data_IF_427077514579
#
_entry.id   IF_427077514579
#
_cell.length_a   1.000
_cell.length_b   1.000
_cell.length_c   1.000
_cell.angle_alpha   90.00
_cell.angle_beta   90.00
_cell.angle_gamma   90.00
#
_symmetry.space_group_name_H-M   'P 1'
#
loop_
_entity.id
_entity.type
_entity.pdbx_description
1 polymer ?
#
# COMPACT_ATOMS: atom_id res chain seq x y z
N UNK A 1 44.03 -78.29 37.10
CA UNK A 1 43.03 -78.46 37.40
C UNK A 1 42.13 -77.90 36.38
N UNK A 2 41.34 -79.03 35.35
CA UNK A 2 40.69 -79.28 34.42
C UNK A 2 40.91 -78.58 33.23
N UNK A 3 41.75 -79.60 31.97
CA UNK A 3 40.27 -80.18 31.17
C UNK A 3 40.20 -79.14 29.93
N UNK A 4 40.21 -79.33 28.96
CA UNK A 4 40.34 -80.40 27.59
C UNK A 4 40.04 -79.72 26.06
N UNK A 5 41.31 -80.26 25.27
CA UNK A 5 40.57 -80.57 24.12
C UNK A 5 39.49 -80.04 23.46
N UNK A 6 39.14 -79.30 22.33
CA UNK A 6 39.80 -80.22 20.84
C UNK A 6 38.98 -78.94 19.91
N UNK A 7 39.59 -78.56 18.49
CA UNK A 7 39.55 -79.68 16.86
C UNK A 7 38.94 -78.72 16.29
N UNK A 8 39.56 -78.20 15.04
CA UNK A 8 39.05 -78.60 13.75
C UNK A 8 38.23 -77.31 12.87
N UNK A 9 38.57 -77.30 11.68
CA UNK A 9 38.30 -77.09 10.10
C UNK A 9 37.47 -75.85 9.82
N UNK A 10 38.73 -74.63 8.99
CA UNK A 10 38.16 -74.80 7.14
C UNK A 10 36.55 -74.30 6.99
N UNK A 11 36.86 -72.47 6.33
CA UNK A 11 36.76 -72.60 4.97
C UNK A 11 36.96 -70.90 4.55
N UNK A 12 37.62 -70.71 3.29
CA UNK A 12 37.71 -69.62 2.86
C UNK A 12 37.36 -68.40 3.45
N UNK A 13 38.66 -66.71 2.91
CA UNK A 13 38.27 -66.85 1.50
C UNK A 13 39.02 -65.36 1.30
N UNK A 14 39.98 -65.32 0.33
CA UNK A 14 41.30 -64.25 -0.39
C UNK A 14 40.48 -62.96 -0.04
N UNK A 15 41.72 -62.57 -0.31
CA UNK A 15 42.61 -61.18 -0.25
C UNK A 15 42.03 -59.60 -0.67
N UNK A 16 42.59 -59.03 -0.08
CA UNK A 16 41.90 -57.20 0.47
C UNK A 16 43.55 -56.37 0.40
N UNK A 17 44.16 -56.60 -0.64
CA UNK A 17 45.38 -55.86 -0.10
C UNK A 17 44.87 -54.33 -0.25
N UNK A 18 44.88 -53.15 1.10
CA UNK A 18 44.66 -52.05 1.21
C UNK A 18 45.56 -50.81 0.51
N UNK A 19 45.48 -50.70 -0.57
CA UNK A 19 46.44 -49.45 -1.35
C UNK A 19 45.56 -48.29 -1.09
N UNK A 20 46.65 -47.39 -0.57
CA UNK A 20 46.09 -46.13 0.18
C UNK A 20 46.08 -44.88 -1.19
N UNK A 21 44.41 -44.85 -2.01
CA UNK A 21 44.38 -43.95 -2.64
C UNK A 21 43.99 -42.41 -1.83
N UNK A 22 45.32 -42.01 -2.19
CA UNK A 22 45.03 -39.40 -1.96
C UNK A 22 43.65 -39.54 -2.68
N UNK A 23 42.50 -39.66 -2.12
CA UNK A 23 41.61 -38.33 -3.16
C UNK A 23 41.99 -37.23 -2.45
N UNK A 24 42.86 -36.41 -3.59
CA UNK A 24 42.55 -34.97 -3.53
C UNK A 24 41.32 -34.41 -3.91
N UNK A 25 40.34 -34.15 -3.33
CA UNK A 25 38.95 -33.39 -3.23
C UNK A 25 39.22 -32.04 -4.00
N UNK A 26 39.06 -31.53 -4.75
CA UNK A 26 39.16 -30.47 -5.40
C UNK A 26 38.01 -29.63 -5.19
N UNK A 27 37.71 -28.98 -4.26
CA UNK A 27 36.41 -28.05 -3.94
C UNK A 27 36.73 -27.19 -5.46
N UNK A 28 35.67 -27.38 -6.15
CA UNK A 28 35.30 -26.24 -7.06
C UNK A 28 34.61 -25.05 -6.56
N UNK A 29 34.71 -23.76 -6.09
CA UNK A 29 34.89 -22.66 -5.66
C UNK A 29 33.92 -22.16 -7.02
N UNK A 30 32.58 -22.28 -6.76
CA UNK A 30 31.51 -21.87 -7.26
C UNK A 30 31.69 -20.39 -6.87
N UNK A 31 32.07 -19.23 -8.00
CA UNK A 31 31.89 -17.66 -7.19
C UNK A 31 30.57 -17.83 -6.91
N UNK A 32 30.48 -16.65 -5.90
CA UNK A 32 29.31 -16.20 -5.02
C UNK A 32 28.51 -15.71 -6.13
N UNK A 33 26.98 -16.15 -6.74
CA UNK A 33 26.18 -15.45 -7.14
C UNK A 33 25.92 -14.02 -6.76
N UNK A 34 26.52 -13.23 -7.61
CA UNK A 34 26.52 -12.04 -6.79
C UNK A 34 25.01 -12.09 -6.79
N UNK A 35 24.65 -11.14 -6.13
CA UNK A 35 23.45 -10.32 -5.82
C UNK A 35 23.01 -9.36 -6.65
N UNK A 36 22.59 -10.12 -7.87
CA UNK A 36 22.04 -9.34 -9.03
C UNK A 36 20.90 -8.16 -8.19
N UNK A 37 21.35 -6.74 -8.14
CA UNK A 37 20.10 -6.02 -7.88
C UNK A 37 19.02 -5.96 -8.90
N UNK A 38 17.81 -6.69 -7.93
CA UNK A 38 17.06 -6.70 -9.04
C UNK A 38 16.64 -5.24 -9.08
N UNK A 39 16.76 -5.23 -10.88
CA UNK A 39 15.94 -4.12 -11.69
C UNK A 39 14.98 -3.77 -10.50
N UNK A 40 14.48 -2.92 -9.76
CA UNK A 40 13.71 -2.22 -9.47
C UNK A 40 12.32 -2.12 -10.13
N UNK A 41 11.27 -2.97 -10.14
CA UNK A 41 10.07 -3.34 -11.03
C UNK A 41 9.44 -2.33 -10.90
N UNK A 42 9.08 -1.61 -11.75
CA UNK A 42 7.82 -1.08 -11.44
C UNK A 42 6.20 -1.54 -11.15
N UNK A 43 6.26 -1.82 -9.91
CA UNK A 43 4.79 -2.81 -9.82
C UNK A 43 3.25 -1.87 -9.52
N UNK A 44 3.55 -0.43 -9.02
CA UNK A 44 2.51 -0.01 -8.98
C UNK A 44 2.86 0.82 -9.85
N UNK A 45 1.21 1.27 -10.29
CA UNK A 45 1.18 1.85 -11.05
C UNK A 45 -0.78 2.46 -11.14
N UNK A 46 -0.88 3.44 -10.65
CA UNK A 46 -2.19 3.83 -10.12
C UNK A 46 -2.39 5.50 -10.28
N UNK A 47 -3.93 5.87 -11.05
CA UNK A 47 -3.92 7.48 -10.33
C UNK A 47 -4.58 7.61 -9.21
N UNK A 48 -4.27 8.74 -8.63
CA UNK A 48 -5.32 9.26 -7.61
C UNK A 48 -6.04 10.57 -7.72
N UNK A 49 -6.63 10.90 -7.38
CA UNK A 49 -7.45 12.64 -7.56
C UNK A 49 -8.20 12.79 -5.89
N UNK A 50 -7.61 14.19 -4.98
CA UNK A 50 -8.11 14.41 -3.90
C UNK A 50 -8.58 16.02 -4.28
N UNK A 51 -9.81 16.06 -3.98
CA UNK A 51 -10.79 17.61 -4.05
C UNK A 51 -11.40 17.69 -3.61
N UNK A 52 -11.62 19.40 -3.02
CA UNK A 52 -12.41 20.09 -2.36
C UNK A 52 -13.71 20.62 -3.09
N UNK A 53 -14.79 20.60 -2.83
CA UNK A 53 -15.69 21.91 -3.28
C UNK A 53 -15.82 22.82 -2.57
N UNK A 54 -15.36 23.78 -2.40
CA UNK A 54 -15.10 25.38 -1.12
C UNK A 54 -16.20 25.99 -1.74
N UNK A 55 -16.66 26.63 -0.78
CA UNK A 55 -17.82 27.62 -0.66
C UNK A 55 -17.06 29.12 -0.89
N UNK A 56 -17.63 29.62 -1.93
CA UNK A 56 -17.35 31.03 -2.83
C UNK A 56 -18.38 32.03 -2.57
N UNK A 57 -18.77 33.81 -2.67
CA UNK A 57 -19.72 34.28 -3.07
C UNK A 57 -20.15 33.95 -4.33
N UNK A 58 -19.68 33.55 -5.04
CA UNK A 58 -20.01 33.35 -6.40
C UNK A 58 -20.84 31.81 -6.44
N UNK A 59 -21.07 30.84 -5.41
CA UNK A 59 -21.06 29.53 -5.52
C UNK A 59 -19.52 28.71 -4.96
N UNK A 60 -19.87 27.16 -5.18
CA UNK A 60 -18.94 26.25 -5.15
C UNK A 60 -17.58 26.22 -6.45
N UNK A 61 -16.47 26.69 -5.70
CA UNK A 61 -15.00 26.05 -6.73
C UNK A 61 -14.93 24.68 -6.20
N UNK A 62 -14.46 23.93 -7.38
CA UNK A 62 -13.49 22.46 -7.17
C UNK A 62 -12.16 23.12 -7.17
N UNK A 63 -11.31 22.70 -6.19
CA UNK A 63 -10.30 22.34 -5.98
C UNK A 63 -9.24 21.22 -5.68
N UNK A 64 -7.87 20.78 -6.21
CA UNK A 64 -7.21 20.01 -5.46
C UNK A 64 -6.61 20.29 -3.65
N UNK A 65 -6.98 19.18 -2.93
CA UNK A 65 -6.78 18.78 -1.70
C UNK A 65 -5.12 18.76 -1.90
N UNK A 66 -4.26 19.75 -1.14
CA UNK A 66 -2.89 20.02 -0.99
C UNK A 66 -2.39 19.38 0.86
N UNK A 67 -1.30 18.93 1.03
CA UNK A 67 -1.03 19.60 2.49
C UNK A 67 -1.47 20.56 3.12
N UNK A 68 -1.95 20.45 4.31
CA UNK A 68 -2.51 21.83 5.07
C UNK A 68 -3.37 22.40 3.87
N UNK A 69 -4.37 22.50 3.50
CA UNK A 69 -5.39 22.94 2.65
C UNK A 69 -6.58 23.31 3.84
N UNK A 70 -6.94 24.45 4.10
CA UNK A 70 -7.58 24.96 4.82
C UNK A 70 -9.35 24.29 4.54
N UNK A 71 -9.81 23.78 5.06
CA UNK A 71 -11.02 24.16 4.70
C UNK A 71 -12.35 24.39 6.21
N UNK A 72 -13.37 24.52 5.67
CA UNK A 72 -14.51 25.31 6.48
C UNK A 72 -15.41 24.04 6.78
N UNK A 73 -16.55 24.20 7.88
CA UNK A 73 -17.35 23.46 7.96
C UNK A 73 -18.46 23.59 6.60
N UNK A 74 -18.95 22.69 6.56
CA UNK A 74 -19.79 22.76 5.02
C UNK A 74 -18.96 22.61 3.59
N UNK A 75 -17.37 23.28 3.64
CA UNK A 75 -17.06 22.41 2.71
C UNK A 75 -16.93 20.75 2.39
N UNK A 76 -16.85 20.51 1.29
CA UNK A 76 -17.25 18.77 0.86
C UNK A 76 -15.34 18.24 0.20
N UNK A 77 -15.14 17.47 0.81
CA UNK A 77 -13.93 16.56 -0.41
C UNK A 77 -14.58 15.13 -1.22
N UNK A 78 -13.59 15.23 -1.75
CA UNK A 78 -13.99 13.48 -2.84
C UNK A 78 -12.17 12.98 -2.80
N UNK A 79 -12.35 11.62 -3.00
CA UNK A 79 -10.95 10.87 -3.44
C UNK A 79 -11.77 10.72 -4.52
N UNK A 80 -10.57 10.04 -5.62
CA UNK A 80 -11.02 8.97 -7.18
C UNK A 80 -9.20 8.27 -7.01
N UNK A 81 -9.90 6.92 -6.79
CA UNK A 81 -8.35 6.06 -7.04
C UNK A 81 -8.95 5.24 -8.50
N UNK A 82 -8.01 5.05 -9.46
CA UNK A 82 -7.88 4.08 -10.68
C UNK A 82 -6.58 3.57 -10.62
N UNK A 83 -6.56 2.26 -10.16
CA UNK A 83 -5.26 1.24 -10.55
C UNK A 83 -5.17 0.73 -12.03
N UNK A 84 -3.63 0.98 -12.58
CA UNK A 84 -3.94 0.71 -13.62
C UNK A 84 -3.02 -0.56 -14.04
N UNK A 85 -1.98 -1.12 -12.65
CA UNK A 85 -1.27 -2.31 -12.18
C UNK A 85 -2.19 -2.80 -10.65
N UNK A 86 -2.26 -3.82 -10.85
CA UNK A 86 -2.69 -4.61 -9.65
C UNK A 86 -1.38 -4.24 -8.67
N UNK A 87 -1.96 -3.42 -7.48
CA UNK A 87 -1.60 -3.53 -6.25
C UNK A 87 -2.76 -3.12 -5.04
N UNK A 88 -2.68 -2.92 -3.93
CA UNK A 88 -2.85 -3.20 -3.08
C UNK A 88 -3.28 -1.54 -2.35
N UNK A 89 -4.03 -0.61 -2.79
CA UNK A 89 -4.64 0.46 -2.55
C UNK A 89 -5.42 0.45 -1.04
N UNK A 90 -4.66 1.09 -0.12
CA UNK A 90 -5.91 1.74 1.25
C UNK A 90 -5.79 2.96 1.46
N UNK A 91 -6.84 3.81 1.58
CA UNK A 91 -6.85 5.43 1.97
C UNK A 91 -7.10 5.10 3.35
N UNK A 92 -6.71 5.26 4.47
CA UNK A 92 -7.01 5.35 5.72
C UNK A 92 -7.14 6.76 6.54
N UNK A 93 -8.74 7.39 6.83
CA UNK A 93 -9.02 8.58 7.55
C UNK A 93 -8.65 8.53 8.97
N UNK A 94 -8.07 9.68 9.49
CA UNK A 94 -7.98 9.96 11.02
C UNK A 94 -8.90 11.27 11.17
N UNK A 95 -9.82 11.47 12.02
CA UNK A 95 -10.64 12.64 12.17
C UNK A 95 -9.66 13.32 13.47
N UNK A 96 -10.31 14.85 13.70
CA UNK A 96 -9.78 16.09 14.33
C UNK A 96 -9.73 15.06 16.07
N UNK A 97 -10.75 14.26 16.34
CA UNK A 97 -10.47 13.54 17.69
C UNK A 97 -9.64 12.26 17.39
N UNK A 98 -9.26 11.77 16.23
CA UNK A 98 -8.30 10.74 16.48
C UNK A 98 -8.81 9.37 16.15
N UNK A 99 -10.10 9.40 15.88
CA UNK A 99 -10.64 8.17 15.58
C UNK A 99 -10.63 8.36 13.68
N UNK A 100 -9.71 6.78 14.15
CA UNK A 100 -9.63 5.87 12.33
C UNK A 100 -10.98 5.67 11.19
N UNK A 101 -11.05 5.21 10.60
CA UNK A 101 -11.59 4.69 9.30
C UNK A 101 -11.02 4.32 8.23
N UNK A 102 -11.09 2.89 7.42
CA UNK A 102 -10.59 2.04 6.62
C UNK A 102 -11.40 3.05 5.64
N UNK A 103 -11.37 3.97 4.93
CA UNK A 103 -12.31 4.76 3.58
C UNK A 103 -11.63 3.66 2.44
N UNK A 104 -10.71 3.20 2.11
CA UNK A 104 -10.74 2.22 1.13
C UNK A 104 -9.76 1.15 1.12
N UNK A 105 -10.09 -0.40 1.05
CA UNK A 105 -11.06 -0.50 0.00
C UNK A 105 -12.04 -0.51 1.15
N UNK A 106 -13.74 -0.67 0.82
CA UNK A 106 -14.59 -0.23 1.36
C UNK A 106 -14.98 -1.20 2.28
N UNK A 107 -14.45 -2.51 2.13
CA UNK A 107 -14.21 -3.59 2.80
C UNK A 107 -13.21 -4.26 2.04
N UNK A 108 -12.29 -4.87 3.05
CA UNK A 108 -11.32 -5.72 3.04
C UNK A 108 -11.51 -7.16 2.15
N UNK A 109 -12.49 -7.55 2.25
CA UNK A 109 -13.04 -8.56 1.19
C UNK A 109 -13.08 -8.38 0.10
N UNK A 110 -13.21 -6.98 -0.48
CA UNK A 110 -12.82 -6.39 -1.24
C UNK A 110 -11.76 -6.65 -2.91
N UNK A 111 -10.75 -6.90 -2.04
CA UNK A 111 -9.50 -7.38 -2.76
C UNK A 111 -9.54 -8.68 -2.91
N UNK A 112 -10.51 -9.75 -3.04
CA UNK A 112 -10.91 -11.02 -2.87
C UNK A 112 -11.81 -11.09 -4.42
N UNK A 113 -12.82 -10.31 -4.36
CA UNK A 113 -14.26 -10.02 -5.22
C UNK A 113 -14.31 -9.31 -6.22
N UNK A 114 -14.60 -7.93 -5.94
CA UNK A 114 -14.77 -7.37 -7.03
C UNK A 114 -13.40 -5.59 -7.28
N UNK A 115 -12.41 -6.12 -6.71
CA UNK A 115 -10.98 -4.93 -6.75
C UNK A 115 -10.87 -5.31 -8.19
N UNK A 116 -10.49 -4.50 -9.29
CA UNK A 116 -10.51 -4.60 -10.54
C UNK A 116 -9.44 -2.94 -11.35
N UNK A 117 -8.22 -3.33 -11.72
CA UNK A 117 -8.36 -2.62 -12.50
C UNK A 117 -8.31 -1.52 -13.68
N UNK A 118 -8.09 -0.51 -13.96
CA UNK A 118 -8.85 0.34 -15.06
C UNK A 118 -10.31 1.12 -14.62
N UNK A 119 -10.49 0.55 -13.35
CA UNK A 119 -12.27 1.00 -12.41
C UNK A 119 -11.92 1.87 -11.76
N UNK A 120 -12.64 2.87 -11.94
CA UNK A 120 -12.15 4.79 -11.09
C UNK A 120 -13.57 4.06 -9.48
N UNK A 121 -12.58 4.06 -8.50
CA UNK A 121 -13.23 4.47 -7.32
C UNK A 121 -13.49 5.88 -6.43
N UNK A 122 -14.27 5.84 -6.27
CA UNK A 122 -14.88 7.37 -5.36
C UNK A 122 -14.99 7.18 -4.06
N UNK A 123 -14.01 8.15 -3.37
CA UNK A 123 -14.31 8.07 -1.92
C UNK A 123 -15.03 9.56 -1.67
N UNK A 124 -16.30 9.44 -0.85
CA UNK A 124 -16.92 8.34 -1.24
C UNK A 124 -17.61 7.93 -2.73
N UNK A 125 -18.20 6.84 -1.95
CA UNK A 125 -18.79 5.93 -3.57
C UNK A 125 -20.02 7.01 -4.12
N UNK A 126 -20.12 6.56 -5.55
CA UNK A 126 -20.99 7.30 -6.30
C UNK A 126 -20.53 8.80 -6.29
N UNK A 127 -21.65 9.55 -6.83
CA UNK A 127 -21.71 11.20 -7.08
C UNK A 127 -21.63 11.67 -5.42
N UNK A 128 -21.73 10.79 -4.16
CA UNK A 128 -21.34 11.42 -3.34
C UNK A 128 -20.48 12.31 -2.84
N UNK A 129 -20.40 13.09 -1.52
CA UNK A 129 -19.18 13.76 -1.29
C UNK A 129 -19.53 14.23 0.29
N UNK A 130 -17.70 13.75 0.79
CA UNK A 130 -17.91 14.05 2.07
C UNK A 130 -17.88 15.30 2.34
N UNK A 131 -18.71 15.85 3.75
CA UNK A 131 -18.98 17.14 4.28
C UNK A 131 -18.28 17.48 5.43
N UNK A 132 -17.82 18.60 5.83
CA UNK A 132 -16.85 18.70 6.95
C UNK A 132 -17.96 19.15 8.04
N UNK A 133 -18.43 18.57 9.08
CA UNK A 133 -18.77 18.78 10.75
C UNK A 133 -18.82 20.06 10.77
N UNK A 134 -19.43 20.18 12.10
CA UNK A 134 -19.03 21.59 12.91
C UNK A 134 -17.53 21.14 14.16
N UNK A 135 -17.13 19.81 13.88
CA UNK A 135 -15.50 19.60 14.82
C UNK A 135 -14.89 19.96 14.17
N UNK A 136 -14.12 21.34 14.51
CA UNK A 136 -12.93 21.32 14.02
C UNK A 136 -11.32 20.74 14.39
N UNK A 137 -10.50 20.96 13.39
CA UNK A 137 -9.40 20.33 13.82
C UNK A 137 -8.32 19.85 13.19
N UNK A 138 -7.32 18.98 12.65
CA UNK A 138 -6.47 18.06 11.51
C UNK A 138 -7.67 17.44 11.09
N UNK A 139 -7.95 17.16 10.02
CA UNK A 139 -8.25 16.03 9.20
C UNK A 139 -7.22 15.03 8.47
N UNK A 140 -6.87 13.90 9.06
CA UNK A 140 -5.39 13.30 8.03
C UNK A 140 -5.99 12.17 7.30
N UNK A 141 -5.53 12.25 6.16
CA UNK A 141 -5.79 10.72 5.17
C UNK A 141 -4.35 10.20 4.85
N UNK A 142 -4.11 9.27 5.17
CA UNK A 142 -3.11 8.71 4.79
C UNK A 142 -3.32 7.50 3.26
N UNK A 143 -3.34 7.95 1.91
CA UNK A 143 -3.15 7.49 0.90
C UNK A 143 -1.85 6.23 0.96
N UNK A 144 -2.04 4.74 0.44
CA UNK A 144 -1.24 3.87 0.79
C UNK A 144 -1.40 2.77 -0.52
N UNK A 145 -0.06 2.56 -1.44
CA UNK A 145 -0.25 1.58 -2.17
C UNK A 145 1.00 0.82 -2.18
N UNK A 146 0.72 -0.63 -2.09
CA UNK A 146 1.57 -1.71 -1.77
C UNK A 146 1.64 -2.60 -2.98
N UNK A 147 2.80 -3.09 -3.37
CA UNK A 147 2.39 -4.63 -3.95
C UNK A 147 2.17 -5.98 -3.78
N UNK A 148 2.02 -6.05 -1.84
CA UNK A 148 1.29 -7.16 -1.05
C UNK A 148 0.14 -6.35 -0.43
N UNK A 149 -0.39 -6.91 0.47
CA UNK A 149 -1.43 -7.27 1.07
C UNK A 149 -0.63 -6.58 2.58
N UNK A 150 -1.26 -5.60 2.83
CA UNK A 150 -1.10 -4.91 4.59
C UNK A 150 -1.78 -5.72 6.12
N UNK A 151 -1.74 -7.17 5.45
CA UNK A 151 -2.50 -8.22 6.46
C UNK A 151 -2.30 -7.75 7.68
N UNK A 152 -1.61 -6.95 8.67
CA UNK A 152 -1.26 -6.59 9.84
C UNK A 152 -2.31 -5.48 10.11
N UNK A 153 -2.06 -4.88 8.95
CA UNK A 153 -3.01 -3.43 9.13
C UNK A 153 -4.43 -3.74 9.08
N UNK A 154 -5.08 -4.49 7.89
CA UNK A 154 -6.55 -5.04 7.75
C UNK A 154 -6.78 -5.48 9.18
N UNK A 155 -6.30 -6.62 10.19
CA UNK A 155 -6.56 -6.90 10.82
C UNK A 155 -6.83 -6.04 12.18
N UNK A 156 -5.96 -5.36 12.35
CA UNK A 156 -6.09 -4.08 13.10
C UNK A 156 -7.47 -3.35 13.11
N UNK A 157 -7.84 -3.03 11.43
CA UNK A 157 -9.40 -2.09 11.39
C UNK A 157 -10.54 -3.10 11.17
N UNK A 158 -10.42 -4.72 11.15
CA UNK A 158 -11.51 -5.61 11.36
C UNK A 158 -11.91 -5.21 12.88
N UNK A 159 -10.58 -5.50 13.75
CA UNK A 159 -10.55 -5.32 15.52
C UNK A 159 -11.17 -4.36 15.72
N UNK A 160 -10.28 -2.82 14.99
CA UNK A 160 -11.20 -1.36 15.27
C UNK A 160 -12.40 -1.36 15.33
N UNK A 161 -13.49 -1.78 14.07
CA UNK A 161 -14.36 -1.83 13.58
C UNK A 161 -15.47 -2.90 14.53
N UNK A 162 -15.10 -3.76 15.21
CA UNK A 162 -15.66 -4.69 16.11
C UNK A 162 -15.78 -4.34 17.78
N UNK A 163 -14.71 -3.33 18.11
CA UNK A 163 -14.28 -3.22 19.62
C UNK A 163 -15.60 -1.92 20.16
N UNK A 164 -15.37 -2.17 21.08
CA UNK A 164 -16.26 -0.96 21.65
C UNK A 164 -15.41 -0.16 21.96
N UNK A 165 -16.21 1.39 22.44
CA UNK A 165 -15.29 2.59 22.11
C UNK A 165 -13.96 2.71 23.07
N UNK A 166 -14.08 2.53 24.35
CA UNK A 166 -13.19 2.69 25.08
C UNK A 166 -12.12 1.75 24.44
N UNK A 167 -11.93 0.89 23.88
CA UNK A 167 -10.66 -0.09 23.23
C UNK A 167 -10.03 0.95 21.91
N UNK A 168 -10.87 1.29 21.21
CA UNK A 168 -10.90 1.80 20.18
C UNK A 168 -9.61 2.95 19.98
N UNK A 169 -8.90 3.67 21.07
CA UNK A 169 -8.32 4.29 21.17
C UNK A 169 -6.78 3.82 20.96
N UNK A 170 -6.87 2.76 21.85
CA UNK A 170 -6.02 1.45 21.89
C UNK A 170 -5.05 0.86 20.52
N UNK A 171 -6.72 0.65 19.78
CA UNK A 171 -6.17 -0.13 18.32
C UNK A 171 -6.00 0.91 17.67
N UNK A 172 -6.43 2.92 17.55
CA UNK A 172 -6.25 3.43 16.35
C UNK A 172 -4.24 3.77 16.24
N UNK A 173 -3.86 3.65 18.22
CA UNK A 173 -2.41 3.61 18.22
C UNK A 173 -1.69 3.03 17.92
N UNK A 174 -2.93 1.56 17.82
CA UNK A 174 -1.70 0.09 17.09
C UNK A 174 -1.44 0.26 15.25
N UNK A 175 -2.36 0.99 15.15
CA UNK A 175 -3.02 1.18 13.50
C UNK A 175 -1.78 2.48 13.10
N UNK A 176 -1.75 3.43 13.87
CA UNK A 176 -0.30 3.77 13.75
C UNK A 176 0.86 3.92 13.73
N UNK A 177 1.02 2.79 14.73
CA UNK A 177 2.55 2.37 14.64
C UNK A 177 2.66 1.66 13.65
N UNK A 178 2.01 0.46 13.48
CA UNK A 178 1.99 -0.14 12.10
C UNK A 178 2.29 0.38 10.51
N UNK A 179 1.84 1.37 10.78
CA UNK A 179 2.02 2.71 9.20
C UNK A 179 3.14 2.70 9.57
N UNK A 180 3.63 3.60 10.42
CA UNK A 180 4.94 3.91 10.62
C UNK A 180 6.09 3.28 10.55
N UNK A 181 5.54 2.07 11.11
CA UNK A 181 6.17 1.29 10.95
C UNK A 181 6.71 0.23 9.46
N UNK A 182 5.78 0.04 8.71
CA UNK A 182 5.90 0.13 7.18
C UNK A 182 6.53 0.76 6.13
N UNK A 183 6.41 2.16 6.94
CA UNK A 183 6.93 3.27 5.93
C UNK A 183 8.60 2.93 6.50
N UNK A 184 8.93 2.68 7.65
CA UNK A 184 10.42 3.19 8.11
C UNK A 184 10.94 1.64 7.22
N UNK A 185 10.65 0.46 7.41
CA UNK A 185 11.10 -1.07 6.22
C UNK A 185 10.74 -0.19 5.17
N UNK A 186 9.87 0.66 4.36
CA UNK A 186 9.97 0.37 3.45
C UNK A 186 10.36 2.22 2.42
N UNK A 187 11.51 2.72 3.30
CA UNK A 187 11.94 4.06 2.67
C UNK A 187 12.65 4.15 1.43
N UNK A 188 13.12 3.09 1.12
CA UNK A 188 14.03 2.81 -0.24
C UNK A 188 13.44 2.61 -1.36
N UNK A 189 12.04 2.17 -1.38
CA UNK A 189 10.85 1.94 -2.24
C UNK A 189 9.70 3.21 -2.74
N UNK A 190 10.23 4.57 -1.78
CA UNK A 190 9.68 6.15 -2.45
C UNK A 190 10.45 6.46 -3.19
N UNK A 191 10.61 5.60 -4.65
CA UNK A 191 10.84 6.54 -5.59
C UNK A 191 9.29 6.84 -6.57
N UNK A 192 8.69 8.39 -6.16
CA UNK A 192 7.74 8.63 -6.62
C UNK A 192 8.01 9.38 -7.77
N UNK A 193 7.25 8.74 -8.88
CA UNK A 193 7.28 9.56 -10.00
C UNK A 193 5.39 10.20 -9.58
N UNK A 194 5.44 11.17 -9.24
CA UNK A 194 3.88 12.18 -9.04
C UNK A 194 4.21 12.65 -10.33
N UNK A 195 3.17 12.49 -11.65
CA UNK A 195 2.83 13.71 -12.74
C UNK A 195 1.45 13.59 -12.91
N UNK A 196 1.12 15.31 -12.84
CA UNK A 196 -0.17 15.37 -12.98
C UNK A 196 -0.30 15.30 -14.33
N UNK A 197 -1.88 14.24 -14.50
CA UNK A 197 -2.22 14.30 -15.97
C UNK A 197 -2.06 15.36 -16.72
N UNK A 198 -0.94 15.63 -17.63
CA UNK A 198 -1.23 16.74 -18.46
C UNK A 198 -2.10 16.35 -19.68
N UNK A 199 -3.49 16.76 -19.75
CA UNK A 199 -4.64 16.83 -20.69
C UNK A 199 -4.02 17.26 -21.78
N UNK A 200 -3.36 16.36 -22.15
CA UNK A 200 -2.50 16.55 -23.98
C UNK A 200 -3.56 16.40 -25.12
N UNK A 201 -4.80 17.43 -25.28
CA UNK A 201 -5.64 17.79 -26.13
C UNK A 201 -5.99 19.27 -26.09
N UNK A 202 -5.88 20.10 -26.57
CA UNK A 202 -6.31 21.40 -27.29
C UNK A 202 -5.93 22.44 -26.11
N UNK A 203 -4.93 22.85 -26.21
CA UNK A 203 -5.16 24.88 -26.18
C UNK A 203 -4.82 25.64 -27.36
N UNK A 204 -6.69 25.92 -27.47
CA UNK A 204 -6.90 26.87 -28.19
C UNK A 204 -8.51 26.88 -27.86
N UNK A 205 -8.74 28.14 -27.56
CA UNK A 205 -9.80 28.53 -27.22
C UNK A 205 -10.17 27.78 -25.90
N UNK A 206 -10.35 28.69 -24.38
CA UNK A 206 -11.44 28.23 -23.71
C UNK A 206 -12.53 29.19 -24.03
N UNK A 207 -13.78 28.59 -25.57
CA UNK A 207 -15.16 28.53 -25.52
C UNK A 207 -15.25 27.27 -23.89
N UNK A 208 -15.79 27.99 -23.14
CA UNK A 208 -16.81 27.12 -22.00
C UNK A 208 -17.39 26.52 -22.74
N UNK A 209 -17.11 25.02 -22.50
CA UNK A 209 -17.59 23.48 -23.18
C UNK A 209 -19.13 23.64 -22.10
N UNK A 210 -19.92 24.36 -22.52
CA UNK A 210 -21.20 24.46 -21.77
C UNK A 210 -21.60 22.81 -21.45
N UNK A 211 -21.01 22.12 -21.03
CA UNK A 211 -21.13 20.50 -20.26
C UNK A 211 -20.46 20.02 -19.32
N UNK A 212 -19.38 20.56 -19.19
CA UNK A 212 -18.67 20.13 -18.24
C UNK A 212 -19.33 19.65 -17.02
N UNK A 213 -19.12 18.80 -16.59
CA UNK A 213 -19.45 18.62 -14.80
C UNK A 213 -18.44 19.53 -14.04
N UNK A 214 -18.40 20.72 -13.21
CA UNK A 214 -17.84 21.23 -12.54
C UNK A 214 -17.26 20.52 -11.27
N UNK A 215 -18.10 19.61 -10.82
CA UNK A 215 -17.45 18.42 -9.49
C UNK A 215 -16.58 17.33 -10.24
N UNK A 216 -16.95 16.94 -11.24
CA UNK A 216 -15.50 16.01 -12.02
C UNK A 216 -13.98 16.12 -11.49
N UNK A 217 -13.96 15.59 -10.75
CA UNK A 217 -12.56 15.71 -9.75
C UNK A 217 -11.71 14.63 -10.79
N UNK A 218 -12.06 13.71 -11.57
CA UNK A 218 -11.16 13.31 -12.29
C UNK A 218 -10.11 13.67 -13.08
N UNK A 219 -10.21 15.65 -13.77
CA UNK A 219 -9.54 16.74 -13.87
C UNK A 219 -8.21 16.84 -13.21
N UNK A 220 -8.32 16.38 -11.80
CA UNK A 220 -7.25 16.65 -10.77
C UNK A 220 -6.65 15.37 -10.37
N UNK A 221 -6.48 15.00 -11.72
CA UNK A 221 -5.91 12.98 -11.50
C UNK A 221 -4.04 13.30 -11.49
N UNK A 222 -3.52 12.76 -10.63
CA UNK A 222 -2.18 13.23 -11.24
C UNK A 222 -2.00 11.23 -10.64
N UNK A 223 -1.02 10.83 -11.72
CA UNK A 223 -0.19 9.36 -11.95
C UNK A 223 0.88 8.97 -10.65
N UNK A 224 0.97 8.26 -10.13
CA UNK A 224 1.17 7.42 -8.98
C UNK A 224 2.16 6.19 -9.88
N UNK A 225 3.73 6.16 -10.22
CA UNK A 225 4.47 5.37 -10.30
C UNK A 225 5.48 5.16 -8.91
N UNK A 226 5.72 3.58 -8.62
CA UNK A 226 6.45 2.74 -7.52
C UNK A 226 6.90 1.79 -7.92
N UNK A 227 7.78 1.62 -6.70
CA UNK A 227 8.30 -0.16 -7.69
C UNK A 227 7.48 -0.73 -6.49
N UNK A 228 7.51 -0.99 -4.92
CA UNK A 228 6.91 -1.78 -4.20
C UNK A 228 5.47 -1.28 -3.31
N UNK A 229 6.55 0.25 -2.50
CA UNK A 229 5.63 0.75 -1.44
C UNK A 229 5.55 1.83 -2.21
N UNK A 230 4.32 3.23 -1.92
CA UNK A 230 3.76 4.07 -1.96
C UNK A 230 3.02 4.95 -0.68
N UNK A 231 3.45 5.57 0.15
CA UNK A 231 2.54 6.24 0.88
C UNK A 231 3.07 8.08 0.60
N UNK A 232 1.86 8.47 1.03
CA UNK A 232 1.88 10.14 1.28
C UNK A 232 0.53 10.06 1.95
N UNK A 233 0.59 11.79 2.83
CA UNK A 233 -0.11 11.87 4.28
C UNK A 233 -0.66 13.36 3.70
N UNK A 234 -2.16 13.51 3.54
CA UNK A 234 -2.50 14.71 2.85
C UNK A 234 -3.19 15.13 4.91
N UNK A 235 -3.36 16.31 5.11
CA UNK A 235 -3.41 16.95 6.31
C UNK A 235 -4.91 18.27 5.58
N UNK A 236 -5.76 18.01 6.01
CA UNK A 236 -6.66 19.45 5.73
C UNK A 236 -6.87 20.37 7.60
N UNK A 237 -6.41 21.16 7.29
CA UNK A 237 -6.88 21.99 8.87
C UNK A 237 -7.77 22.39 8.63
N UNK A 238 -9.51 21.51 9.06
CA UNK A 238 -10.52 22.29 9.35
C UNK A 238 -10.79 23.01 9.84
N UNK A 239 -10.92 24.46 10.22
CA UNK A 239 -11.62 25.31 10.68
C UNK A 239 -12.99 26.61 10.54
#
# INVERSE_FOLDING_TARGET
MKMNRMASAHHASVVGCIALCFFCVGVLAAPPAGLAAEAKKDNILFKVAFGALIGTETGMRLEPVRNSTILKSGDKFKMMLEMEKKCYLYVIYKNSQGEMSLLFPYDIEQFETNYQTSRKYFLPPREAWYELDSRTGSETFYVIASSQRLRDVEYLFTRYDSAEPSRKRGIALQVLSALDRIRAENRDYTIVAEAPLTSDTTTRGVERSQGADPTDISSLATQVRASDFYSKTYVIEHR
#
